data_IF_775819610824
#
_entry.id   IF_775819610824
#
_cell.length_a   1.000
_cell.length_b   1.000
_cell.length_c   1.000
_cell.angle_alpha   90.00
_cell.angle_beta   90.00
_cell.angle_gamma   90.00
#
_symmetry.space_group_name_H-M   'P 1'
#
loop_
_entity.id
_entity.type
_entity.pdbx_description
1 polymer ?
#
# COMPACT_ATOMS: atom_id res chain seq x y z
N UNK A 1 -26.61 -40.47 -6.52
CA UNK A 1 -27.03 -39.14 -6.33
C UNK A 1 -25.19 -38.75 -5.85
N UNK A 2 -24.40 -38.44 -5.96
CA UNK A 2 -23.08 -38.72 -5.13
C UNK A 2 -22.72 -37.23 -4.09
N UNK A 3 -23.61 -36.48 -4.61
CA UNK A 3 -23.17 -34.95 -3.57
C UNK A 3 -24.84 -34.05 -3.30
N UNK A 4 -25.49 -34.45 -2.15
CA UNK A 4 -26.58 -34.29 -1.96
C UNK A 4 -26.37 -32.69 -1.79
N UNK A 5 -25.52 -32.46 -0.57
CA UNK A 5 -24.95 -31.06 0.22
C UNK A 5 -23.84 -30.90 -0.16
N UNK A 6 -24.10 -28.98 -0.04
CA UNK A 6 -22.72 -28.43 0.45
C UNK A 6 -21.50 -28.84 1.43
N UNK A 7 -22.15 -29.42 2.62
CA UNK A 7 -21.55 -30.01 3.43
C UNK A 7 -20.69 -31.17 3.00
N UNK A 8 -21.41 -32.19 2.26
CA UNK A 8 -20.25 -33.26 1.67
C UNK A 8 -18.91 -33.07 0.63
N UNK A 9 -19.12 -31.12 0.12
CA UNK A 9 -18.22 -30.76 -0.44
C UNK A 9 -17.10 -30.20 0.33
N UNK A 10 -17.36 -29.71 1.58
CA UNK A 10 -16.43 -29.79 2.44
C UNK A 10 -16.29 -30.57 3.80
N UNK A 11 -16.78 -31.60 3.66
CA UNK A 11 -16.27 -33.20 4.63
C UNK A 11 -16.34 -33.94 3.76
N UNK A 12 -15.52 -33.98 2.19
CA UNK A 12 -15.17 -34.67 1.51
C UNK A 12 -13.41 -35.25 2.14
N UNK A 13 -13.47 -35.89 3.26
CA UNK A 13 -12.53 -36.83 3.94
C UNK A 13 -11.43 -35.66 4.19
N UNK A 14 -11.59 -34.77 4.24
CA UNK A 14 -10.61 -33.57 4.79
C UNK A 14 -9.59 -32.85 3.64
N UNK A 15 -10.18 -33.39 2.38
CA UNK A 15 -9.61 -32.50 1.15
C UNK A 15 -9.88 -30.90 0.83
N UNK A 16 -11.32 -30.55 1.43
CA UNK A 16 -11.60 -29.00 1.71
C UNK A 16 -10.84 -28.27 1.84
N UNK A 17 -9.65 -28.87 3.12
CA UNK A 17 -9.04 -27.59 4.17
C UNK A 17 -7.96 -27.37 3.28
N UNK A 18 -7.46 -28.45 2.20
CA UNK A 18 -6.15 -28.27 1.24
C UNK A 18 -6.13 -26.75 0.00
N UNK A 19 -7.83 -27.42 -0.14
CA UNK A 19 -8.35 -26.50 -0.87
C UNK A 19 -8.45 -24.64 -0.80
N UNK A 20 -9.08 -24.79 0.41
CA UNK A 20 -8.96 -23.43 1.23
C UNK A 20 -7.75 -23.08 1.61
N UNK A 21 -7.11 -23.41 2.39
CA UNK A 21 -6.04 -23.26 2.42
C UNK A 21 -5.25 -22.62 1.09
N UNK A 22 -4.79 -23.54 0.25
CA UNK A 22 -4.56 -22.97 -1.23
C UNK A 22 -5.22 -21.50 -1.84
N UNK A 23 -6.49 -21.63 -1.96
CA UNK A 23 -7.29 -20.46 -1.97
C UNK A 23 -6.96 -19.51 -1.09
N UNK A 24 -6.53 -19.13 0.18
CA UNK A 24 -6.29 -18.37 1.19
C UNK A 24 -4.70 -17.91 0.84
N UNK A 25 -4.03 -18.56 0.81
CA UNK A 25 -2.36 -18.26 0.57
C UNK A 25 -2.10 -17.28 -1.02
N UNK A 26 -3.11 -17.64 -2.49
CA UNK A 26 -3.26 -17.50 -3.08
C UNK A 26 -4.04 -16.06 -3.30
N UNK A 27 -5.22 -16.10 -2.40
CA UNK A 27 -5.70 -14.66 -1.82
C UNK A 27 -4.83 -13.41 -1.11
N UNK A 28 -3.95 -14.18 -0.20
CA UNK A 28 -2.77 -13.36 0.81
C UNK A 28 -1.87 -12.83 0.04
N UNK A 29 -1.51 -13.84 -1.22
CA UNK A 29 -0.22 -13.19 -1.92
C UNK A 29 -0.73 -12.43 -2.69
N UNK A 30 -1.88 -12.00 -3.95
CA UNK A 30 -2.78 -10.92 -4.01
C UNK A 30 -2.94 -9.62 -3.18
N UNK A 31 -3.34 -9.87 -2.34
CA UNK A 31 -3.76 -8.72 -0.91
C UNK A 31 -1.96 -8.19 -0.83
N UNK A 32 -1.09 -8.92 -0.56
CA UNK A 32 -0.03 -8.70 0.26
C UNK A 32 0.78 -7.67 -1.63
N UNK A 33 0.56 -8.45 -2.64
CA UNK A 33 1.29 -7.52 -3.66
C UNK A 33 0.11 -6.09 -4.03
N UNK A 34 -1.06 -6.33 -3.73
CA UNK A 34 -2.07 -4.94 -3.62
C UNK A 34 -1.11 -4.03 -3.03
N UNK A 35 -1.18 -4.70 -1.10
CA UNK A 35 -0.74 -3.40 -0.62
C UNK A 35 1.07 -2.84 -0.57
N UNK A 36 1.23 -3.85 -1.13
CA UNK A 36 3.00 -3.13 -1.52
C UNK A 36 2.82 -2.26 -2.42
N UNK A 37 2.34 -2.32 -3.62
CA UNK A 37 1.86 -1.53 -4.79
C UNK A 37 1.29 -0.32 -4.26
N UNK A 38 0.78 -0.21 -3.79
CA UNK A 38 -0.07 0.55 -3.08
C UNK A 38 0.62 1.83 -1.95
N UNK A 39 1.52 1.06 -1.16
CA UNK A 39 2.51 1.01 -0.46
C UNK A 39 3.46 1.91 -1.09
N UNK A 40 4.18 1.28 -2.22
CA UNK A 40 5.16 2.20 -3.11
C UNK A 40 4.29 3.27 -3.75
N UNK A 41 3.72 3.54 -4.13
CA UNK A 41 3.04 4.86 -4.87
C UNK A 41 3.14 6.09 -3.80
N UNK A 42 2.51 5.50 -2.55
CA UNK A 42 2.27 6.40 -1.07
C UNK A 42 3.83 6.83 -0.46
N UNK A 43 4.68 5.99 -0.72
CA UNK A 43 6.31 6.13 -0.51
C UNK A 43 6.62 6.92 -1.43
N UNK A 44 7.16 7.04 -2.59
CA UNK A 44 7.23 8.26 -3.50
C UNK A 44 6.40 9.05 -3.49
N UNK A 45 5.26 9.74 -3.20
CA UNK A 45 4.57 10.62 -2.83
C UNK A 45 4.86 11.47 -1.73
N UNK A 46 4.98 10.40 -0.86
CA UNK A 46 5.73 10.80 0.88
C UNK A 46 6.96 11.61 0.40
N UNK A 47 7.97 11.07 -0.13
CA UNK A 47 9.20 11.48 -0.44
C UNK A 47 9.51 12.92 -1.17
N UNK A 48 8.81 13.15 -2.00
CA UNK A 48 8.58 13.93 -3.09
C UNK A 48 8.04 15.46 -2.21
N UNK A 49 6.93 15.09 -1.25
CA UNK A 49 6.50 16.15 0.07
C UNK A 49 7.29 16.73 1.06
N UNK A 50 7.93 15.61 1.19
CA UNK A 50 9.64 15.75 2.15
C UNK A 50 10.33 16.78 1.52
N UNK A 51 10.95 16.56 0.48
CA UNK A 51 11.82 17.61 -0.77
C UNK A 51 10.97 18.66 -0.61
N UNK A 52 9.90 18.69 -1.24
CA UNK A 52 9.03 20.08 -1.26
C UNK A 52 8.73 20.92 0.11
N UNK A 53 8.60 20.61 0.99
CA UNK A 53 8.89 21.00 2.35
C UNK A 53 9.72 21.76 2.79
N UNK A 54 10.87 21.78 2.26
CA UNK A 54 12.04 21.52 2.62
C UNK A 54 12.86 22.96 1.47
N UNK A 55 12.45 22.61 0.31
CA UNK A 55 12.51 24.02 -0.71
C UNK A 55 11.85 25.36 -0.75
N UNK A 56 10.23 24.95 -0.12
CA UNK A 56 9.43 25.63 0.58
C UNK A 56 10.10 26.59 1.64
N UNK A 57 10.55 25.47 2.60
CA UNK A 57 11.23 26.65 3.80
C UNK A 57 12.58 27.40 3.30
N UNK A 58 13.16 27.05 2.40
CA UNK A 58 14.22 27.67 2.10
C UNK A 58 14.01 29.01 0.65
N UNK A 59 12.57 28.60 0.08
CA UNK A 59 12.08 29.82 -0.57
C UNK A 59 11.87 30.85 0.41
N UNK A 60 11.23 30.93 1.39
CA UNK A 60 10.42 31.53 2.22
C UNK A 60 11.55 32.37 2.91
N UNK A 61 12.83 31.65 3.62
CA UNK A 61 13.67 32.61 4.36
C UNK A 61 14.55 33.04 2.78
N UNK A 62 14.98 32.89 2.02
CA UNK A 62 15.13 33.74 0.33
C UNK A 62 14.59 35.36 0.20
N UNK A 63 12.84 34.37 0.49
CA UNK A 63 12.48 35.96 0.54
C UNK A 63 11.81 36.51 1.22
N UNK A 64 12.14 36.14 2.71
CA UNK A 64 12.23 36.94 3.95
C UNK A 64 14.12 37.89 3.88
N UNK A 65 14.82 37.10 3.70
CA UNK A 65 16.15 37.58 3.53
C UNK A 65 15.88 39.07 2.27
N UNK A 66 15.84 38.77 0.66
CA UNK A 66 15.86 39.75 -0.22
C UNK A 66 14.67 40.78 0.33
N UNK A 67 13.70 40.74 1.40
CA UNK A 67 12.81 42.05 2.25
C UNK A 67 13.88 42.80 3.29
N UNK A 68 15.16 42.42 3.30
CA UNK A 68 15.87 42.55 4.66
C UNK A 68 16.90 43.40 3.79
N UNK A 69 17.36 43.42 3.49
CA UNK A 69 18.27 43.68 2.32
C UNK A 69 17.98 45.37 2.04
N UNK A 70 18.45 46.15 2.65
CA UNK A 70 18.35 47.53 2.36
C UNK A 70 18.98 47.89 1.00
N UNK A 71 18.27 48.22 -0.05
CA UNK A 71 19.18 49.17 -1.06
C UNK A 71 19.61 50.03 -0.53
N UNK A 72 21.10 49.90 -0.28
CA UNK A 72 22.45 51.01 -0.39
C UNK A 72 23.61 50.23 0.28
#
# INVERSE_FOLDING_TARGET
MHFANFNDFIDMGGYAFFVWLSYGCAFFLIISLTVVSVRRRKSLLREIQSKQQRDEKLKQLRKGKNSNEPKT
#
